data_IF_262778531006
#
_entry.id   IF_262778531006
#
_cell.length_a   1.000
_cell.length_b   1.000
_cell.length_c   1.000
_cell.angle_alpha   90.00
_cell.angle_beta   90.00
_cell.angle_gamma   90.00
#
_symmetry.space_group_name_H-M   'P 1'
#
loop_
_entity.id
_entity.type
_entity.pdbx_description
1 polymer ?
#
# COMPACT_ATOMS: atom_id res chain seq x y z
N UNK A 1 46.52 -8.55 -5.03
CA UNK A 1 47.92 -8.72 -5.24
C UNK A 1 48.39 -9.12 -6.32
N UNK A 2 48.39 -8.48 -7.54
CA UNK A 2 49.12 -8.88 -9.10
C UNK A 2 49.99 -7.39 -9.11
N UNK A 3 51.16 -7.43 -8.97
CA UNK A 3 51.90 -6.47 -10.06
C UNK A 3 52.76 -6.85 -11.20
N UNK A 4 53.41 -5.37 -11.58
CA UNK A 4 54.21 -4.94 -12.92
C UNK A 4 53.35 -4.31 -14.19
N UNK A 5 54.09 -3.47 -14.37
CA UNK A 5 55.36 -3.47 -15.00
C UNK A 5 55.72 -2.11 -15.06
N UNK A 6 56.94 -2.13 -14.76
CA UNK A 6 58.11 -0.13 -15.11
C UNK A 6 58.30 -0.09 -16.65
N UNK A 7 58.53 0.84 -17.44
CA UNK A 7 60.15 0.76 -18.13
C UNK A 7 60.50 2.89 -18.01
N UNK A 8 61.49 2.70 -17.85
CA UNK A 8 62.18 3.91 -17.85
C UNK A 8 62.51 4.39 -19.24
N UNK A 9 63.18 5.59 -19.62
CA UNK A 9 64.46 6.07 -19.82
C UNK A 9 64.56 7.14 -20.60
N UNK A 10 63.95 8.74 -20.67
CA UNK A 10 65.03 9.33 -21.19
C UNK A 10 66.08 9.72 -22.51
N UNK A 11 65.93 10.59 -22.67
CA UNK A 11 67.08 11.79 -23.39
C UNK A 11 67.20 13.09 -23.60
N UNK A 12 67.63 14.16 -23.79
CA UNK A 12 67.52 15.31 -23.45
C UNK A 12 68.54 15.89 -25.21
N UNK A 13 68.21 16.92 -25.81
CA UNK A 13 69.22 18.26 -25.88
C UNK A 13 67.95 18.86 -25.77
N UNK A 14 68.71 20.90 -25.13
CA UNK A 14 69.92 21.16 -25.36
C UNK A 14 69.76 22.44 -26.02
N UNK A 15 69.82 23.86 -25.41
CA UNK A 15 70.81 25.04 -26.28
C UNK A 15 69.27 25.63 -26.52
N UNK A 16 69.43 27.39 -26.51
CA UNK A 16 70.19 28.30 -26.04
C UNK A 16 69.18 29.53 -25.48
N UNK A 17 70.14 30.65 -25.36
CA UNK A 17 69.49 32.11 -24.71
C UNK A 17 69.24 32.84 -26.13
N UNK A 18 68.32 33.75 -26.58
CA UNK A 18 68.51 35.07 -27.46
C UNK A 18 67.58 35.68 -27.06
N UNK A 19 68.42 37.29 -27.32
CA UNK A 19 68.31 38.71 -26.62
C UNK A 19 66.96 39.06 -27.71
N UNK A 20 66.35 40.48 -26.81
CA UNK A 20 65.34 40.87 -26.69
C UNK A 20 65.41 41.71 -27.79
N UNK A 21 64.09 42.33 -28.66
CA UNK A 21 64.54 43.52 -28.78
C UNK A 21 62.89 43.85 -29.35
N UNK A 22 62.57 45.12 -28.24
CA UNK A 22 61.24 45.93 -28.62
C UNK A 22 60.78 46.41 -30.15
N UNK A 23 59.77 46.46 -30.16
CA UNK A 23 59.31 47.26 -31.15
C UNK A 23 57.87 47.72 -30.11
N UNK A 24 57.77 49.04 -29.78
CA UNK A 24 56.37 49.27 -29.82
C UNK A 24 55.21 49.62 -30.43
N UNK A 25 54.02 49.21 -29.81
CA UNK A 25 53.05 50.12 -29.46
C UNK A 25 52.50 50.56 -31.04
N UNK A 26 50.90 50.35 -30.99
CA UNK A 26 49.58 51.23 -30.93
C UNK A 26 48.64 50.51 -31.35
N UNK A 27 47.00 50.55 -30.67
CA UNK A 27 46.10 49.32 -30.66
C UNK A 27 45.21 49.93 -31.85
N UNK A 28 45.51 48.60 -32.78
CA UNK A 28 44.06 48.17 -33.87
C UNK A 28 43.19 47.25 -33.07
N UNK A 29 41.89 48.47 -33.26
CA UNK A 29 40.43 48.40 -33.26
C UNK A 29 40.26 46.68 -32.85
N UNK A 30 39.47 46.64 -31.69
CA UNK A 30 39.01 45.93 -31.19
C UNK A 30 37.96 45.25 -32.28
N UNK A 31 38.31 44.08 -32.51
CA UNK A 31 36.61 43.05 -33.40
C UNK A 31 37.44 41.41 -32.15
N UNK A 32 36.38 41.68 -31.67
CA UNK A 32 35.90 40.26 -31.28
C UNK A 32 34.50 40.16 -30.74
N UNK A 33 33.82 39.37 -31.25
CA UNK A 33 32.49 38.66 -30.94
C UNK A 33 33.04 37.76 -29.86
N UNK A 34 32.47 37.93 -28.78
CA UNK A 34 32.48 36.13 -27.86
C UNK A 34 31.76 36.40 -27.05
N UNK A 35 30.48 35.23 -27.56
CA UNK A 35 29.39 34.75 -26.83
C UNK A 35 29.31 34.77 -25.04
N UNK A 36 28.64 35.41 -24.26
CA UNK A 36 28.46 35.25 -22.79
C UNK A 36 27.46 34.46 -22.99
N UNK A 37 27.24 33.31 -22.75
CA UNK A 37 26.20 32.55 -22.99
C UNK A 37 25.74 32.76 -21.15
N UNK A 38 24.72 33.04 -20.75
CA UNK A 38 23.72 32.58 -19.54
C UNK A 38 23.58 31.07 -18.61
N UNK A 39 24.39 31.13 -17.96
CA UNK A 39 24.49 29.62 -17.33
C UNK A 39 23.32 29.76 -16.33
N UNK A 40 22.09 29.96 -16.74
CA UNK A 40 21.25 29.72 -15.98
C UNK A 40 21.09 28.76 -15.23
N UNK A 41 21.51 28.11 -14.47
CA UNK A 41 20.97 26.77 -14.27
C UNK A 41 19.62 26.66 -13.72
N UNK A 42 18.46 26.03 -14.97
CA UNK A 42 17.45 25.82 -14.73
C UNK A 42 16.85 24.61 -14.18
N UNK A 43 17.36 24.82 -12.56
CA UNK A 43 16.48 24.01 -11.40
C UNK A 43 14.63 24.19 -12.16
N UNK A 44 14.72 23.04 -12.96
CA UNK A 44 13.00 22.59 -13.03
C UNK A 44 13.13 21.86 -11.86
N UNK A 45 12.45 22.52 -10.78
CA UNK A 45 11.74 22.12 -9.86
C UNK A 45 10.55 21.04 -10.52
N UNK A 46 10.97 19.57 -10.87
CA UNK A 46 9.85 18.74 -11.40
C UNK A 46 8.87 18.40 -9.84
N UNK A 47 7.63 19.26 -9.92
CA UNK A 47 6.50 19.25 -9.31
C UNK A 47 6.08 17.83 -9.28
N UNK A 48 6.66 17.17 -8.82
CA UNK A 48 5.55 15.35 -8.78
C UNK A 48 4.15 15.69 -8.58
N UNK A 49 3.15 15.59 -9.57
CA UNK A 49 2.17 15.22 -9.75
C UNK A 49 1.27 14.28 -8.28
N UNK A 50 0.63 14.96 -7.21
CA UNK A 50 -0.06 13.62 -6.65
C UNK A 50 -0.35 12.51 -7.77
N UNK A 51 -0.21 11.14 -7.30
CA UNK A 51 -0.58 9.92 -8.17
C UNK A 51 -1.79 9.98 -7.52
N UNK A 52 -3.18 9.23 -8.31
CA UNK A 52 -4.27 8.95 -8.00
C UNK A 52 -4.66 7.65 -6.84
N UNK A 53 -5.00 7.83 -6.01
CA UNK A 53 -4.92 6.02 -5.68
C UNK A 53 -6.39 5.20 -6.24
N UNK A 54 -5.24 4.22 -6.45
CA UNK A 54 -6.18 2.89 -6.92
C UNK A 54 -6.39 2.40 -5.77
N UNK A 55 -7.77 1.68 -6.03
CA UNK A 55 -8.23 0.54 -4.78
C UNK A 55 -7.93 -1.05 -5.13
N UNK A 56 -7.37 -1.83 -4.26
CA UNK A 56 -7.10 -2.65 -5.01
C UNK A 56 -8.41 -3.72 -4.08
N UNK A 57 -8.85 -4.39 -5.20
CA UNK A 57 -10.32 -5.47 -5.24
C UNK A 57 -9.98 -6.23 -4.19
N UNK A 58 -10.07 -6.28 -3.07
CA UNK A 58 -9.81 -7.41 -2.10
C UNK A 58 -11.37 -9.01 -1.93
N UNK A 59 -12.57 -8.20 -2.18
CA UNK A 59 -13.46 -8.95 -2.77
C UNK A 59 -14.88 -8.98 -3.48
N UNK A 60 -15.01 -9.28 -4.00
CA UNK A 60 -16.05 -9.18 -4.97
C UNK A 60 -17.28 -10.51 -5.13
N UNK A 61 -18.15 -10.44 -4.91
CA UNK A 61 -19.47 -11.72 -4.10
C UNK A 61 -20.83 -10.96 -4.68
N UNK A 62 -21.16 -11.59 -5.29
CA UNK A 62 -23.29 -11.54 -5.91
C UNK A 62 -23.84 -12.34 -4.85
N UNK A 63 -24.86 -11.27 -3.76
CA UNK A 63 -25.84 -11.70 -3.16
C UNK A 63 -27.10 -11.39 -3.00
N UNK A 64 -27.90 -12.15 -2.60
CA UNK A 64 -29.34 -11.96 -3.09
C UNK A 64 -30.30 -11.39 -2.16
N UNK A 65 -29.89 -11.25 -0.87
CA UNK A 65 -30.62 -10.58 0.39
C UNK A 65 -30.50 -9.36 1.01
N UNK A 66 -29.95 -8.37 -0.09
CA UNK A 66 -29.72 -7.26 0.65
C UNK A 66 -30.93 -6.24 1.15
N UNK A 67 -30.87 -5.10 1.90
CA UNK A 67 -31.80 -4.62 2.03
C UNK A 67 -32.69 -3.64 1.80
N UNK A 68 -34.08 -3.26 1.91
CA UNK A 68 -34.73 -3.36 0.58
C UNK A 68 -35.99 -1.93 0.78
N UNK A 69 -35.29 -1.43 1.93
CA UNK A 69 -36.04 -0.19 2.66
C UNK A 69 -35.59 0.86 1.99
N UNK A 70 -36.63 2.14 1.86
CA UNK A 70 -36.60 3.17 1.30
C UNK A 70 -34.92 3.89 2.45
N UNK A 71 -34.98 3.51 3.31
CA UNK A 71 -34.16 3.83 3.95
C UNK A 71 -32.96 2.64 4.45
N UNK A 72 -31.84 2.64 4.21
CA UNK A 72 -30.85 1.65 4.87
C UNK A 72 -29.89 2.68 6.21
N UNK A 73 -29.32 1.75 6.79
CA UNK A 73 -28.16 1.84 7.90
C UNK A 73 -27.23 1.06 7.66
N UNK A 74 -25.86 1.92 7.63
CA UNK A 74 -24.42 1.20 7.46
C UNK A 74 -23.70 1.15 9.17
N UNK A 75 -23.56 0.07 9.35
CA UNK A 75 -23.18 0.13 10.97
C UNK A 75 -21.24 -0.19 10.27
N UNK A 76 -20.32 0.10 10.44
CA UNK A 76 -18.93 -0.37 10.93
C UNK A 76 -18.44 -0.95 12.05
N UNK A 77 -18.09 -1.96 12.28
CA UNK A 77 -17.84 -2.55 13.97
C UNK A 77 -16.42 -3.13 13.67
N UNK A 78 -16.00 -2.73 15.05
CA UNK A 78 -14.30 -3.90 15.13
C UNK A 78 -14.96 -4.72 16.22
N UNK A 79 -14.40 -5.71 16.05
CA UNK A 79 -14.15 -6.81 17.31
C UNK A 79 -13.16 -6.64 17.21
N UNK A 80 -11.95 -7.34 18.80
CA UNK A 80 -11.22 -8.38 18.74
C UNK A 80 -11.81 -9.51 19.65
N UNK A 81 -11.22 -10.86 19.49
CA UNK A 81 -11.07 -12.43 19.81
C UNK A 81 -10.06 -12.22 20.48
N UNK A 82 -10.09 -13.13 21.77
CA UNK A 82 -8.69 -13.54 22.57
C UNK A 82 -8.47 -15.29 22.15
N UNK A 83 -7.62 -15.60 22.10
CA UNK A 83 -7.06 -16.83 21.62
C UNK A 83 -8.24 -17.81 22.34
N UNK A 84 -9.14 -18.71 21.97
CA UNK A 84 -10.41 -19.63 21.75
C UNK A 84 -11.46 -19.29 22.04
N UNK A 85 -11.79 -17.54 21.91
CA UNK A 85 -12.83 -17.09 21.95
C UNK A 85 -14.05 -17.21 20.69
N UNK A 86 -15.00 -16.95 20.88
CA UNK A 86 -16.55 -17.15 19.50
C UNK A 86 -17.33 -16.16 19.75
N UNK A 87 -18.29 -15.98 18.97
CA UNK A 87 -19.24 -15.29 19.10
C UNK A 87 -20.39 -16.52 19.54
N UNK A 88 -21.63 -15.71 20.34
CA UNK A 88 -22.71 -16.63 20.34
C UNK A 88 -23.28 -17.55 19.18
N UNK A 89 -24.14 -18.36 19.20
CA UNK A 89 -24.91 -18.71 17.98
C UNK A 89 -25.93 -17.78 17.47
N UNK A 90 -25.53 -17.30 16.16
CA UNK A 90 -26.65 -16.21 16.19
C UNK A 90 -27.04 -16.13 14.40
N UNK A 91 -27.78 -15.49 13.84
CA UNK A 91 -27.63 -15.33 12.28
C UNK A 91 -28.08 -13.92 12.31
N UNK A 92 -27.97 -13.19 10.97
CA UNK A 92 -28.07 -11.84 10.25
C UNK A 92 -28.91 -11.71 9.69
N UNK A 93 -29.79 -10.74 9.64
CA UNK A 93 -31.41 -10.12 8.35
C UNK A 93 -31.02 -9.73 6.94
N UNK A 94 -29.20 -9.71 7.13
CA UNK A 94 -28.85 -9.23 6.28
C UNK A 94 -26.97 -9.61 5.82
N UNK A 95 -26.86 -10.00 4.85
CA UNK A 95 -25.38 -10.13 4.33
C UNK A 95 -24.38 -9.61 5.85
N UNK A 96 -23.50 -9.64 6.07
CA UNK A 96 -21.98 -9.19 6.79
C UNK A 96 -21.13 -9.05 6.17
N UNK A 97 -20.12 -8.32 5.85
CA UNK A 97 -18.46 -8.25 5.45
C UNK A 97 -17.83 -8.26 6.48
N UNK A 98 -16.98 -8.74 6.19
CA UNK A 98 -15.98 -9.42 7.88
C UNK A 98 -14.47 -9.40 7.09
N UNK A 99 -13.85 -8.23 7.36
CA UNK A 99 -12.37 -8.31 6.94
C UNK A 99 -11.73 -8.36 8.25
N UNK A 100 -10.45 -9.78 7.80
CA UNK A 100 -9.51 -9.25 8.72
C UNK A 100 -8.64 -8.82 8.97
N UNK A 101 -8.24 -7.96 10.05
CA UNK A 101 -7.05 -7.13 9.96
C UNK A 101 -6.12 -7.83 10.49
N UNK A 102 -6.29 -8.71 11.34
CA UNK A 102 -5.11 -10.14 12.28
C UNK A 102 -5.32 -10.74 12.64
N UNK A 103 -4.50 -12.42 12.62
CA UNK A 103 -5.15 -13.45 13.37
C UNK A 103 -5.70 -14.09 11.71
N UNK A 104 -6.52 -14.99 12.31
CA UNK A 104 -7.38 -15.54 11.31
C UNK A 104 -9.06 -15.72 11.78
N UNK A 105 -9.90 -15.83 11.08
CA UNK A 105 -11.43 -15.77 11.30
C UNK A 105 -11.92 -17.27 11.37
N UNK A 106 -12.52 -18.09 11.96
CA UNK A 106 -13.01 -19.31 11.53
C UNK A 106 -14.40 -19.23 11.68
N UNK A 107 -15.34 -19.31 10.79
CA UNK A 107 -16.48 -19.70 10.32
C UNK A 107 -17.45 -21.03 10.48
N UNK A 108 -17.90 -21.36 11.35
CA UNK A 108 -19.25 -22.60 11.13
C UNK A 108 -20.53 -22.14 10.70
N UNK A 109 -20.81 -22.44 9.21
CA UNK A 109 -22.44 -22.07 9.42
C UNK A 109 -23.39 -23.59 8.68
N UNK A 110 -24.53 -23.59 9.15
CA UNK A 110 -25.47 -24.04 9.39
C UNK A 110 -25.96 -24.72 7.63
N UNK A 111 -25.22 -26.37 7.81
CA UNK A 111 -25.09 -27.11 6.62
C UNK A 111 -24.41 -26.17 5.47
N UNK A 112 -23.09 -25.82 5.68
CA UNK A 112 -22.01 -25.59 5.01
C UNK A 112 -20.62 -25.96 5.69
N UNK A 113 -19.45 -26.29 4.83
CA UNK A 113 -17.96 -26.43 5.35
C UNK A 113 -17.60 -25.58 6.09
N UNK A 114 -16.61 -25.61 6.88
CA UNK A 114 -15.94 -24.73 7.58
C UNK A 114 -15.30 -23.68 7.18
N UNK A 115 -15.56 -22.01 7.24
CA UNK A 115 -15.10 -21.19 6.40
C UNK A 115 -13.55 -20.67 7.11
N UNK A 116 -12.83 -20.80 6.73
CA UNK A 116 -11.20 -19.73 6.86
C UNK A 116 -10.92 -18.50 6.54
N UNK A 117 -10.60 -17.60 6.94
CA UNK A 117 -10.85 -15.94 6.48
C UNK A 117 -9.57 -15.41 7.21
N UNK A 118 -8.19 -15.49 6.34
CA UNK A 118 -7.09 -14.91 6.55
C UNK A 118 -6.91 -13.40 6.71
N UNK A 119 -6.00 -12.70 7.53
CA UNK A 119 -5.41 -11.56 7.47
C UNK A 119 -5.70 -10.66 6.10
N UNK A 120 -5.79 -9.55 6.32
CA UNK A 120 -5.99 -8.79 4.97
C UNK A 120 -6.79 -9.83 3.88
N UNK A 121 -7.24 -10.00 3.79
CA UNK A 121 -8.86 -10.92 3.33
C UNK A 121 -10.42 -10.26 4.02
N UNK A 122 -11.48 -10.73 3.32
CA UNK A 122 -12.37 -10.58 3.73
C UNK A 122 -13.74 -11.84 3.26
N UNK A 123 -14.93 -11.76 3.73
CA UNK A 123 -15.80 -13.27 3.52
C UNK A 123 -16.70 -12.44 3.88
N UNK A 124 -18.29 -12.91 2.97
CA UNK A 124 -19.44 -12.51 3.47
C UNK A 124 -20.26 -13.25 3.52
N UNK A 125 -20.03 -13.39 4.87
CA UNK A 125 -21.54 -14.24 5.81
C UNK A 125 -22.99 -13.94 5.38
N UNK A 126 -23.11 -15.04 4.79
CA UNK A 126 -25.23 -14.66 4.18
C UNK A 126 -26.02 -14.45 5.49
N UNK A 127 -26.83 -13.96 4.97
CA UNK A 127 -28.60 -13.75 5.29
C UNK A 127 -29.10 -14.66 6.39
N UNK A 128 -29.64 -15.29 7.09
CA UNK A 128 -30.48 -15.93 8.06
C UNK A 128 -30.09 -17.39 7.82
N UNK A 129 -28.68 -17.28 7.80
CA UNK A 129 -27.38 -18.43 8.00
C UNK A 129 -27.37 -18.79 9.64
N UNK A 130 -27.58 -19.95 10.50
CA UNK A 130 -27.58 -20.03 11.58
C UNK A 130 -25.63 -19.94 11.49
N UNK A 131 -25.01 -19.12 12.24
CA UNK A 131 -23.44 -19.36 12.70
C UNK A 131 -22.99 -19.57 14.31
N UNK A 132 -22.14 -19.62 14.12
CA UNK A 132 -20.85 -19.09 15.20
C UNK A 132 -19.41 -18.82 14.61
N UNK A 133 -19.17 -17.94 14.71
CA UNK A 133 -17.06 -17.31 14.45
C UNK A 133 -16.72 -17.37 16.12
N UNK A 134 -14.93 -18.07 15.50
CA UNK A 134 -13.56 -18.73 16.11
C UNK A 134 -12.67 -18.08 15.68
N UNK A 135 -12.56 -17.39 17.21
CA UNK A 135 -10.77 -17.69 17.02
C UNK A 135 -10.10 -18.49 17.42
N UNK A 136 -9.73 -19.40 16.64
CA UNK A 136 -9.57 -20.88 16.74
C UNK A 136 -7.70 -21.17 17.39
N UNK A 137 -7.20 -19.98 17.22
CA UNK A 137 -5.73 -19.72 17.55
C UNK A 137 -5.19 -19.94 19.44
N UNK A 138 -4.56 -20.62 19.26
CA UNK A 138 -4.43 -20.96 20.95
C UNK A 138 -3.34 -20.02 21.82
N UNK A 139 -3.03 -19.09 21.04
CA UNK A 139 -2.17 -17.86 21.40
C UNK A 139 -2.14 -16.93 20.85
N UNK A 140 -2.64 -16.74 19.73
CA UNK A 140 -2.81 -14.91 18.49
C UNK A 140 -4.25 -14.63 18.50
N UNK A 141 -4.16 -13.19 18.97
CA UNK A 141 -5.31 -12.50 19.21
C UNK A 141 -5.74 -12.38 17.45
N UNK A 142 -7.22 -12.16 17.32
CA UNK A 142 -7.84 -11.74 16.11
C UNK A 142 -8.58 -10.99 15.91
N UNK A 143 -8.59 -9.98 15.13
CA UNK A 143 -9.23 -8.27 15.42
C UNK A 143 -9.99 -8.41 13.48
N UNK A 144 -11.18 -8.12 13.79
CA UNK A 144 -12.11 -7.88 12.30
C UNK A 144 -12.54 -6.49 12.97
N UNK A 145 -13.09 -6.54 11.81
CA UNK A 145 -13.64 -4.96 10.83
C UNK A 145 -15.22 -5.73 10.07
N UNK A 146 -16.10 -5.26 9.99
CA UNK A 146 -17.53 -5.76 10.28
C UNK A 146 -18.58 -4.62 9.55
N UNK A 147 -18.83 -4.87 8.34
CA UNK A 147 -20.06 -4.00 7.79
C UNK A 147 -20.90 -4.57 7.19
N UNK A 148 -22.01 -3.53 8.30
CA UNK A 148 -23.19 -4.46 7.82
C UNK A 148 -24.06 -3.74 7.11
N UNK A 149 -24.74 -3.22 6.54
CA UNK A 149 -26.10 -2.41 6.00
C UNK A 149 -27.49 -3.13 6.09
N UNK A 150 -28.21 -2.91 6.59
CA UNK A 150 -29.51 -3.21 6.31
C UNK A 150 -30.72 -2.21 7.11
N UNK A 151 -32.16 -2.43 6.99
CA UNK A 151 -32.82 -1.77 7.61
C UNK A 151 -32.72 -1.08 8.54
N UNK A 152 -33.45 0.33 8.40
CA UNK A 152 -33.09 0.85 10.34
C UNK A 152 -33.76 0.41 11.08
N UNK A 153 -33.18 0.31 12.04
CA UNK A 153 -33.68 -0.30 13.60
C UNK A 153 -33.43 -2.02 13.56
N UNK A 154 -32.95 -2.46 12.51
CA UNK A 154 -32.57 -3.49 12.41
C UNK A 154 -31.09 -4.09 13.37
N UNK A 155 -31.46 -5.34 14.22
CA UNK A 155 -30.63 -5.81 15.61
C UNK A 155 -29.37 -6.43 14.61
N UNK A 156 -28.29 -6.03 15.31
CA UNK A 156 -27.55 -6.29 14.54
C UNK A 156 -27.14 -7.67 14.63
N UNK A 157 -27.89 -8.50 15.58
CA UNK A 157 -27.44 -10.56 15.53
C UNK A 157 -28.53 -10.78 15.79
N UNK A 158 -29.51 -11.85 15.70
CA UNK A 158 -30.49 -12.38 16.20
C UNK A 158 -30.07 -13.91 16.51
N UNK A 159 -29.72 -13.92 18.01
CA UNK A 159 -29.20 -15.11 18.84
C UNK A 159 -30.02 -16.01 18.71
N UNK A 160 -29.24 -17.37 18.24
CA UNK A 160 -30.28 -18.68 18.18
C UNK A 160 -29.86 -19.93 19.20
N UNK A 161 -30.64 -20.21 19.45
CA UNK A 161 -30.56 -21.57 20.60
C UNK A 161 -29.75 -22.25 19.92
N UNK A 162 -28.90 -23.29 20.49
CA UNK A 162 -27.95 -24.56 19.52
C UNK A 162 -29.20 -25.34 19.00
N UNK A 163 -29.65 -26.44 18.63
CA UNK A 163 -30.24 -27.22 18.75
C UNK A 163 -29.35 -28.60 19.42
N UNK A 164 -29.94 -29.38 20.54
CA UNK A 164 -29.41 -30.19 20.66
C UNK A 164 -28.54 -30.97 20.29
#
# INVERSE_FOLDING_TARGET
>A
MQTRGCCRRACVPRLGPGPLQEFAMHPVVLRASASLFLLGCWLTATAQQPGMARPDLVLAQTVEQMPRGERQQVRVLKAKFQPGDRTVFHSHRAPVTVYVLSGQFTLELEGRPTVRVDAGTAYVEPAHVRMTGFNRSATEPLEVVIFYVSDVDTPFLDPVSRAP
#
